data_IF_959031099062
#
_entry.id   IF_959031099062
#
_cell.length_a   1.000
_cell.length_b   1.000
_cell.length_c   1.000
_cell.angle_alpha   90.00
_cell.angle_beta   90.00
_cell.angle_gamma   90.00
#
_symmetry.space_group_name_H-M   'P 1'
#
loop_
_entity.id
_entity.type
_entity.pdbx_description
1 polymer ?
#
# COMPACT_ATOMS: atom_id res chain seq x y z
N UNK A 1 -31.33 -18.09 40.85
CA UNK A 1 -31.22 -18.58 42.44
C UNK A 1 -32.62 -18.99 42.44
N UNK A 2 -33.55 -17.85 42.05
CA UNK A 2 -35.06 -17.48 43.09
C UNK A 2 -35.27 -19.28 42.84
N UNK A 3 -35.94 -19.14 41.37
CA UNK A 3 -36.05 -21.02 40.91
C UNK A 3 -35.33 -22.12 41.56
N UNK A 4 -33.67 -21.96 42.15
CA UNK A 4 -33.08 -23.37 42.50
C UNK A 4 -33.84 -23.23 44.00
N UNK A 5 -34.23 -22.20 44.70
CA UNK A 5 -34.91 -22.23 46.20
C UNK A 5 -36.11 -23.00 46.21
N UNK A 6 -36.92 -22.38 45.02
CA UNK A 6 -38.27 -22.90 44.85
C UNK A 6 -38.61 -24.24 44.29
N UNK A 7 -37.37 -24.82 43.76
CA UNK A 7 -36.90 -26.37 43.41
C UNK A 7 -36.37 -27.39 44.51
N UNK A 8 -35.90 -26.42 45.48
CA UNK A 8 -35.50 -27.00 47.08
C UNK A 8 -36.46 -26.88 47.60
N UNK A 9 -37.82 -26.05 47.59
CA UNK A 9 -38.37 -26.27 48.90
C UNK A 9 -39.77 -27.51 48.51
N UNK A 10 -39.77 -27.30 47.29
CA UNK A 10 -40.63 -28.40 46.53
C UNK A 10 -40.17 -29.96 46.80
N UNK A 11 -39.04 -29.84 47.26
CA UNK A 11 -38.17 -31.28 47.13
C UNK A 11 -38.38 -31.69 48.12
N UNK A 12 -39.12 -33.22 48.45
CA UNK A 12 -39.59 -33.71 49.77
C UNK A 12 -38.20 -34.39 50.13
N UNK A 13 -37.24 -34.67 49.67
CA UNK A 13 -36.02 -34.91 49.78
C UNK A 13 -34.68 -33.79 49.61
N UNK A 14 -35.09 -32.90 50.40
CA UNK A 14 -34.40 -31.86 50.05
C UNK A 14 -33.20 -32.07 51.39
N UNK A 15 -31.79 -31.41 50.91
CA UNK A 15 -30.82 -31.71 52.22
C UNK A 15 -30.21 -30.32 52.47
N UNK A 16 -30.07 -30.54 53.81
CA UNK A 16 -29.73 -29.34 54.93
C UNK A 16 -28.81 -27.87 54.12
N UNK A 17 -27.73 -28.59 53.73
CA UNK A 17 -27.01 -27.69 53.20
C UNK A 17 -26.86 -26.56 52.24
N UNK A 18 -27.74 -27.21 51.30
CA UNK A 18 -28.37 -26.53 50.16
C UNK A 18 -29.08 -25.31 50.63
N UNK A 19 -30.01 -25.81 51.92
CA UNK A 19 -30.90 -24.68 52.53
C UNK A 19 -30.34 -23.40 53.16
N UNK A 20 -29.05 -24.04 53.98
CA UNK A 20 -28.26 -23.61 54.77
C UNK A 20 -27.44 -22.32 54.13
N UNK A 21 -27.20 -22.51 52.44
CA UNK A 21 -26.28 -22.13 51.50
C UNK A 21 -27.55 -20.83 51.43
N UNK A 22 -28.99 -21.42 51.09
CA UNK A 22 -29.78 -20.07 50.40
C UNK A 22 -30.06 -19.45 51.57
N UNK A 23 -30.20 -19.76 52.86
CA UNK A 23 -30.25 -18.55 53.69
C UNK A 23 -28.95 -17.66 54.36
N UNK A 24 -27.94 -18.21 54.13
CA UNK A 24 -26.28 -17.23 54.42
C UNK A 24 -26.06 -16.60 52.83
N UNK A 25 -26.72 -16.60 52.12
CA UNK A 25 -26.55 -15.48 50.61
C UNK A 25 -27.63 -14.52 51.00
N UNK A 26 -28.97 -14.84 51.21
CA UNK A 26 -29.88 -14.14 50.69
C UNK A 26 -30.70 -13.64 51.98
N UNK A 27 -30.74 -14.38 53.50
CA UNK A 27 -30.70 -13.56 55.17
C UNK A 27 -30.30 -12.28 54.94
N UNK A 28 -31.03 -11.81 55.35
CA UNK A 28 -30.83 -10.24 55.66
C UNK A 28 -29.70 -10.44 56.82
N UNK A 29 -29.16 -8.60 57.49
CA UNK A 29 -28.22 -8.96 58.74
C UNK A 29 -28.65 -9.42 60.15
N UNK A 30 -29.86 -8.56 60.16
CA UNK A 30 -30.94 -8.54 60.95
C UNK A 30 -30.90 -10.55 61.78
N UNK A 31 -31.65 -11.48 60.50
CA UNK A 31 -31.72 -12.40 60.41
C UNK A 31 -30.60 -13.24 60.92
N UNK A 32 -30.05 -13.41 60.03
CA UNK A 32 -28.58 -13.80 60.18
C UNK A 32 -28.02 -13.78 61.97
N UNK A 33 -28.00 -12.28 62.54
CA UNK A 33 -27.40 -12.36 63.92
C UNK A 33 -28.62 -13.46 64.75
N UNK A 34 -30.04 -13.38 63.98
CA UNK A 34 -30.55 -13.70 65.05
C UNK A 34 -30.86 -15.15 65.20
N UNK A 35 -30.66 -15.85 63.85
CA UNK A 35 -31.02 -17.40 63.94
C UNK A 35 -29.93 -17.89 63.04
N UNK A 36 -28.51 -17.39 62.69
CA UNK A 36 -27.43 -17.81 61.75
C UNK A 36 -26.73 -18.66 62.89
N UNK A 37 -25.95 -18.46 64.21
CA UNK A 37 -25.79 -18.77 65.03
C UNK A 37 -26.13 -20.21 65.18
N UNK A 38 -27.73 -20.44 65.17
CA UNK A 38 -28.35 -21.75 65.78
C UNK A 38 -28.18 -22.42 64.33
N UNK A 39 -28.49 -21.85 63.47
CA UNK A 39 -28.48 -23.14 62.26
C UNK A 39 -27.24 -23.10 61.58
N UNK A 40 -25.91 -22.51 61.66
CA UNK A 40 -24.64 -22.58 61.25
C UNK A 40 -23.75 -23.64 62.21
N UNK A 41 -24.87 -23.93 63.22
CA UNK A 41 -23.93 -24.68 65.16
C UNK A 41 -23.90 -26.11 64.67
N UNK A 42 -24.62 -26.75 63.27
CA UNK A 42 -25.01 -27.98 63.48
C UNK A 42 -23.53 -28.45 62.85
N UNK A 43 -22.74 -29.61 63.48
CA UNK A 43 -21.53 -29.96 63.42
C UNK A 43 -21.46 -31.35 62.41
N UNK A 44 -22.23 -32.13 62.61
CA UNK A 44 -22.49 -32.91 61.53
C UNK A 44 -23.67 -33.30 60.65
N UNK A 45 -24.18 -32.58 59.85
CA UNK A 45 -25.45 -32.92 58.32
C UNK A 45 -25.72 -34.07 58.83
N UNK A 46 -24.56 -34.96 58.77
CA UNK A 46 -25.85 -36.43 58.80
C UNK A 46 -25.88 -37.15 59.68
N UNK A 47 -25.85 -36.43 60.96
CA UNK A 47 -26.62 -36.51 62.27
C UNK A 47 -27.90 -36.23 62.22
N UNK A 48 -29.19 -37.29 61.67
CA UNK A 48 -30.14 -37.08 62.06
C UNK A 48 -30.49 -36.26 62.93
N UNK A 49 -30.23 -36.41 64.33
CA UNK A 49 -30.65 -36.32 65.77
C UNK A 49 -30.53 -34.32 65.72
N UNK A 50 -29.31 -33.78 65.54
CA UNK A 50 -29.23 -32.77 65.03
C UNK A 50 -29.95 -31.97 64.26
N UNK A 51 -29.96 -32.56 62.49
CA UNK A 51 -30.50 -31.61 62.19
C UNK A 51 -32.42 -32.13 62.03
N UNK A 52 -32.59 -32.80 62.32
CA UNK A 52 -34.00 -32.86 62.80
C UNK A 52 -34.60 -31.93 63.54
N UNK A 53 -34.09 -31.00 64.36
CA UNK A 53 -34.16 -30.08 65.25
C UNK A 53 -34.00 -28.51 64.52
N UNK A 54 -33.11 -28.19 63.85
CA UNK A 54 -32.74 -27.21 63.01
C UNK A 54 -33.61 -26.87 61.75
N UNK A 55 -33.39 -28.32 61.22
CA UNK A 55 -34.32 -28.11 59.59
C UNK A 55 -35.32 -27.55 59.67
N UNK A 56 -36.75 -27.81 60.58
CA UNK A 56 -37.63 -27.36 60.05
C UNK A 56 -38.16 -25.77 60.49
N UNK A 57 -36.77 -25.38 61.18
CA UNK A 57 -36.47 -23.88 61.51
C UNK A 57 -35.91 -23.18 60.04
N UNK A 58 -34.82 -24.11 59.65
CA UNK A 58 -34.23 -23.79 58.67
C UNK A 58 -35.06 -23.71 56.71
N UNK A 59 -36.20 -24.77 56.61
CA UNK A 59 -37.22 -24.57 56.21
C UNK A 59 -37.83 -23.18 56.13
N UNK A 60 -38.32 -23.03 57.48
CA UNK A 60 -38.93 -21.90 57.20
C UNK A 60 -38.42 -20.65 57.13
N UNK A 61 -37.40 -20.09 57.57
CA UNK A 61 -36.69 -19.18 57.36
C UNK A 61 -36.21 -19.21 55.38
N UNK A 62 -35.86 -20.44 54.81
CA UNK A 62 -35.85 -19.88 53.67
C UNK A 62 -36.94 -19.87 52.58
N UNK A 63 -37.59 -20.27 53.45
CA UNK A 63 -39.45 -19.76 52.91
C UNK A 63 -40.17 -18.82 53.16
N UNK A 64 -39.49 -17.87 54.02
CA UNK A 64 -39.69 -16.70 54.23
C UNK A 64 -38.52 -15.50 53.43
N UNK A 65 -37.78 -15.86 53.18
CA UNK A 65 -36.19 -15.19 52.32
C UNK A 65 -37.09 -15.85 50.90
N UNK A 66 -37.10 -16.93 50.58
CA UNK A 66 -38.23 -16.75 48.89
C UNK A 66 -39.38 -15.97 49.04
N UNK A 67 -40.33 -15.67 50.09
CA UNK A 67 -41.31 -14.90 49.91
C UNK A 67 -41.11 -13.55 49.41
N UNK A 68 -39.66 -13.04 50.28
CA UNK A 68 -39.48 -11.53 49.65
C UNK A 68 -38.78 -11.27 48.71
N UNK A 69 -38.00 -12.34 48.45
CA UNK A 69 -37.22 -12.60 47.14
C UNK A 69 -38.33 -12.86 45.47
N UNK A 70 -39.24 -13.04 45.72
CA UNK A 70 -40.13 -12.93 45.39
C UNK A 70 -41.40 -11.66 44.97
N UNK A 71 -41.45 -10.89 46.14
CA UNK A 71 -42.30 -9.96 46.50
C UNK A 71 -41.52 -8.70 45.98
N UNK A 72 -39.90 -8.87 46.11
CA UNK A 72 -39.19 -7.51 45.72
C UNK A 72 -37.46 -8.13 45.07
N UNK A 73 -37.88 -8.56 43.90
CA UNK A 73 -36.76 -9.07 43.43
C UNK A 73 -35.29 -8.34 42.80
N UNK A 74 -35.81 -7.29 42.82
CA UNK A 74 -34.91 -5.83 42.48
C UNK A 74 -33.80 -5.69 43.75
N UNK A 75 -34.27 -5.93 45.12
CA UNK A 75 -33.58 -5.59 46.35
C UNK A 75 -32.89 -6.60 46.30
N UNK A 76 -32.87 -7.42 45.56
CA UNK A 76 -31.78 -9.06 46.02
C UNK A 76 -31.01 -9.56 44.61
N UNK A 77 -31.15 -8.44 43.33
CA UNK A 77 -30.52 -8.52 42.03
C UNK A 77 -29.02 -8.65 42.26
N UNK A 78 -28.15 -7.75 43.11
CA UNK A 78 -26.83 -8.40 43.26
C UNK A 78 -26.52 -9.30 44.20
N UNK A 79 -27.61 -9.78 45.00
CA UNK A 79 -26.89 -10.93 45.55
C UNK A 79 -27.40 -12.44 44.71
N UNK A 80 -28.27 -11.84 43.88
CA UNK A 80 -28.90 -12.84 42.79
C UNK A 80 -27.61 -13.44 41.75
N UNK A 81 -26.74 -12.44 41.76
CA UNK A 81 -25.77 -12.66 40.74
C UNK A 81 -24.44 -13.72 40.87
N UNK A 82 -24.38 -14.62 40.04
CA UNK A 82 -23.37 -15.94 40.51
C UNK A 82 -22.01 -15.62 39.93
N UNK A 83 -20.80 -16.06 40.17
CA UNK A 83 -19.48 -15.96 39.69
C UNK A 83 -19.53 -15.96 38.63
N UNK A 84 -20.39 -17.23 37.88
CA UNK A 84 -20.30 -16.64 36.36
C UNK A 84 -20.92 -16.12 35.66
N UNK A 85 -21.92 -15.05 36.34
CA UNK A 85 -22.31 -13.84 35.83
C UNK A 85 -21.23 -13.00 36.05
N UNK A 86 -20.81 -12.61 37.07
CA UNK A 86 -19.36 -12.07 36.85
C UNK A 86 -18.36 -12.20 35.69
N UNK A 87 -17.78 -13.46 35.47
CA UNK A 87 -16.83 -13.77 34.54
C UNK A 87 -17.91 -13.38 33.53
N UNK A 88 -18.85 -13.48 33.07
CA UNK A 88 -19.29 -13.25 31.97
C UNK A 88 -19.60 -11.76 31.31
N UNK A 89 -19.98 -10.61 32.69
CA UNK A 89 -19.86 -9.42 32.12
C UNK A 89 -17.98 -8.91 32.00
N UNK A 90 -17.29 -9.52 32.74
CA UNK A 90 -15.78 -8.86 32.47
C UNK A 90 -15.77 -9.34 30.67
N UNK A 91 -15.86 -10.89 30.49
CA UNK A 91 -15.65 -10.61 28.90
C UNK A 91 -16.27 -9.98 28.49
N UNK A 92 -17.87 -9.49 28.60
CA UNK A 92 -18.24 -8.16 27.71
C UNK A 92 -17.85 -7.15 27.73
N UNK A 93 -17.12 -6.94 28.84
CA UNK A 93 -16.23 -5.04 28.53
C UNK A 93 -15.05 -5.49 28.25
N UNK A 94 -14.34 -6.81 28.50
CA UNK A 94 -13.36 -6.99 27.67
C UNK A 94 -13.33 -6.62 25.85
N UNK A 95 -14.61 -7.40 25.20
CA UNK A 95 -14.67 -7.65 24.31
C UNK A 95 -15.20 -6.17 23.93
N UNK A 96 -15.94 -5.31 24.74
CA UNK A 96 -16.38 -3.77 24.48
C UNK A 96 -15.06 -3.14 24.01
N UNK A 97 -13.81 -3.02 24.73
CA UNK A 97 -12.94 -2.22 24.50
C UNK A 97 -12.23 -2.74 23.22
N UNK A 98 -12.22 -3.53 22.55
CA UNK A 98 -12.07 -4.38 21.41
C UNK A 98 -12.48 -4.02 20.06
N UNK A 99 -14.15 -3.90 20.63
CA UNK A 99 -14.63 -3.21 19.51
C UNK A 99 -14.26 -1.67 19.44
N UNK A 100 -14.22 -0.73 20.56
CA UNK A 100 -13.82 0.61 20.41
C UNK A 100 -12.46 0.57 19.40
N UNK A 101 -11.38 -0.06 20.18
CA UNK A 101 -9.97 -0.46 19.12
C UNK A 101 -10.62 -0.39 17.79
N UNK A 102 -11.04 -1.30 17.21
CA UNK A 102 -11.13 -1.63 16.49
C UNK A 102 -12.03 -0.77 15.21
N UNK A 103 -13.08 0.47 16.19
CA UNK A 103 -13.76 1.49 15.11
C UNK A 103 -12.85 2.72 15.30
N UNK A 104 -11.85 2.79 16.20
CA UNK A 104 -10.75 3.76 15.77
C UNK A 104 -10.42 3.77 14.95
N UNK A 105 -9.28 2.02 14.09
CA UNK A 105 -8.84 1.69 13.48
C UNK A 105 -9.40 2.05 12.09
N UNK A 106 -10.93 1.55 12.10
CA UNK A 106 -11.81 1.74 10.72
C UNK A 106 -11.70 3.12 10.38
N UNK A 107 -12.12 4.34 11.49
CA UNK A 107 -11.92 5.30 11.26
C UNK A 107 -10.37 6.06 10.47
N UNK A 108 -9.19 5.48 10.78
CA UNK A 108 -8.10 5.59 10.69
C UNK A 108 -7.82 5.53 9.16
N UNK A 109 -8.40 3.71 8.80
CA UNK A 109 -8.04 3.17 7.68
C UNK A 109 -9.38 3.91 6.62
N UNK A 110 -10.51 4.85 7.36
CA UNK A 110 -11.34 5.45 6.46
C UNK A 110 -10.54 6.83 5.68
N UNK A 111 -9.81 7.85 6.61
CA UNK A 111 -9.08 8.89 6.62
C UNK A 111 -8.15 8.26 5.51
N UNK A 112 -7.40 7.85 5.62
CA UNK A 112 -6.61 7.02 4.59
C UNK A 112 -7.12 6.85 2.89
N UNK A 113 -8.02 6.25 3.25
CA UNK A 113 -8.83 5.51 2.01
C UNK A 113 -9.51 7.10 1.03
N UNK A 114 -9.62 7.71 1.54
CA UNK A 114 -10.02 8.89 1.11
C UNK A 114 -8.91 9.94 1.05
N UNK A 115 -7.70 9.83 0.95
CA UNK A 115 -6.77 10.80 0.83
C UNK A 115 -5.96 9.77 -0.05
N UNK A 116 -6.05 8.61 -0.19
CA UNK A 116 -5.31 7.76 -1.25
C UNK A 116 -6.76 7.85 -2.72
N UNK A 117 -8.36 8.23 -2.84
CA UNK A 117 -9.10 8.61 -3.24
C UNK A 117 -8.52 9.85 -4.30
N UNK A 118 -8.12 10.82 -3.46
CA UNK A 118 -7.80 12.10 -3.98
C UNK A 118 -6.44 12.17 -4.48
N UNK A 119 -5.50 11.54 -4.16
CA UNK A 119 -4.18 11.38 -5.04
C UNK A 119 -4.55 10.60 -6.44
N UNK A 120 -5.59 9.26 -6.07
CA UNK A 120 -5.55 8.62 -7.51
C UNK A 120 -6.11 9.45 -8.67
N UNK A 121 -7.05 10.69 -8.35
CA UNK A 121 -7.57 11.74 -9.35
C UNK A 121 -6.61 12.97 -9.94
N UNK A 122 -5.52 12.82 -8.57
CA UNK A 122 -4.77 13.79 -9.42
C UNK A 122 -3.81 13.62 -10.26
N UNK A 123 -3.65 12.19 -10.06
CA UNK A 123 -2.47 11.41 -10.97
C UNK A 123 -3.21 10.82 -12.34
N UNK A 124 -4.52 10.76 -11.88
CA UNK A 124 -5.49 10.44 -13.43
C UNK A 124 -5.54 11.99 -14.30
N UNK A 125 -5.75 12.67 -13.58
CA UNK A 125 -6.09 14.27 -14.33
C UNK A 125 -3.93 14.28 -14.78
N UNK A 126 -2.98 14.08 -14.33
CA UNK A 126 -1.54 14.29 -14.57
C UNK A 126 -1.57 13.13 -15.94
N UNK A 127 -2.05 12.12 -15.96
CA UNK A 127 -1.71 11.30 -17.07
C UNK A 127 -2.58 11.37 -18.23
N UNK A 128 -3.98 12.24 -18.01
CA UNK A 128 -4.73 12.50 -18.96
C UNK A 128 -3.35 13.88 -19.85
N UNK A 129 -3.13 14.86 -19.39
CA UNK A 129 -2.81 15.55 -19.25
C UNK A 129 -1.20 15.70 -20.09
N UNK A 130 -0.63 14.61 -19.65
CA UNK A 130 0.80 13.94 -20.37
C UNK A 130 0.15 13.16 -21.43
N UNK A 131 -0.95 12.69 -21.81
CA UNK A 131 -1.33 11.64 -23.12
C UNK A 131 -1.85 12.85 -24.29
N UNK A 132 -2.57 14.09 -23.35
CA UNK A 132 -2.74 15.25 -24.39
C UNK A 132 -1.45 15.63 -25.04
N UNK A 133 -0.62 15.97 -24.28
CA UNK A 133 0.92 16.80 -24.94
C UNK A 133 1.72 15.37 -25.77
N UNK A 134 1.49 14.07 -25.65
CA UNK A 134 1.60 12.99 -26.55
C UNK A 134 1.03 12.93 -27.29
N UNK A 135 -0.15 13.44 -27.62
CA UNK A 135 -1.73 13.30 -28.78
C UNK A 135 -0.97 14.54 -29.74
N UNK A 136 -0.36 15.86 -28.72
CA UNK A 136 -0.21 16.88 -29.80
C UNK A 136 1.34 16.90 -30.44
N UNK A 137 2.35 16.08 -29.91
CA UNK A 137 3.62 15.69 -29.96
C UNK A 137 3.09 14.67 -31.85
N UNK A 138 3.04 14.23 -31.66
CA UNK A 138 2.13 12.97 -32.86
C UNK A 138 1.96 13.63 -34.00
N UNK A 139 0.90 14.31 -33.36
CA UNK A 139 0.33 15.46 -34.51
C UNK A 139 1.29 16.08 -34.80
N UNK A 140 2.24 16.49 -34.71
CA UNK A 140 3.61 17.58 -34.53
C UNK A 140 3.85 17.23 -35.30
N UNK A 141 4.87 15.93 -35.08
CA UNK A 141 5.17 15.04 -35.96
C UNK A 141 4.88 14.41 -37.68
N UNK A 142 3.62 14.06 -37.28
CA UNK A 142 2.76 13.69 -38.46
C UNK A 142 2.94 14.97 -39.90
N UNK A 143 2.65 15.88 -39.21
CA UNK A 143 3.05 17.33 -39.66
C UNK A 143 4.25 17.32 -40.92
N UNK A 144 5.37 17.24 -39.89
CA UNK A 144 6.68 17.35 -40.83
C UNK A 144 6.72 16.19 -41.50
N UNK A 145 6.25 15.33 -41.53
CA UNK A 145 6.64 14.20 -41.99
C UNK A 145 7.90 13.42 -42.13
N UNK A 146 8.32 13.45 -40.71
CA UNK A 146 9.56 12.84 -40.34
C UNK A 146 8.86 10.96 -39.63
N UNK A 147 9.57 10.09 -40.11
CA UNK A 147 9.54 8.30 -40.13
C UNK A 147 9.97 8.53 -38.93
N UNK A 148 9.23 8.65 -37.28
CA UNK A 148 9.69 7.99 -36.10
C UNK A 148 10.74 6.20 -36.16
N UNK A 149 11.59 6.32 -36.26
CA UNK A 149 12.55 4.88 -35.59
C UNK A 149 12.69 4.77 -34.67
N UNK A 150 12.19 3.51 -33.56
CA UNK A 150 12.58 2.84 -32.17
C UNK A 150 13.10 1.91 -32.72
N UNK A 151 14.56 1.49 -31.71
CA UNK A 151 15.25 0.13 -31.58
C UNK A 151 14.65 -0.80 -32.07
N UNK A 152 13.61 -1.10 -32.29
CA UNK A 152 12.87 -2.30 -32.84
C UNK A 152 12.91 -2.19 -34.25
N UNK A 153 12.69 -1.17 -34.47
CA UNK A 153 13.04 -0.80 -36.09
C UNK A 153 14.28 -1.16 -36.89
N UNK A 154 15.74 -1.00 -35.61
CA UNK A 154 16.99 -1.44 -36.71
C UNK A 154 16.86 -2.41 -37.07
N UNK A 155 18.31 -2.87 -38.14
CA UNK A 155 18.36 -4.47 -38.36
C UNK A 155 19.61 -4.95 -36.93
N UNK A 156 19.07 -6.12 -36.39
CA UNK A 156 19.78 -6.72 -35.47
C UNK A 156 21.01 -6.11 -35.27
N UNK A 157 21.67 -5.95 -35.93
CA UNK A 157 23.26 -5.35 -35.60
C UNK A 157 23.21 -4.09 -34.70
N UNK A 158 22.56 -2.89 -35.41
CA UNK A 158 22.43 -1.48 -35.05
C UNK A 158 21.43 -1.76 -33.37
N UNK A 159 20.22 -2.53 -33.13
CA UNK A 159 19.99 -2.55 -32.22
C UNK A 159 20.88 -2.67 -31.20
N UNK A 160 21.42 -3.79 -31.50
CA UNK A 160 23.01 -4.14 -30.27
C UNK A 160 23.50 -3.13 -30.44
N UNK A 161 24.32 -2.52 -31.25
CA UNK A 161 24.94 -1.25 -30.85
C UNK A 161 24.69 -0.30 -30.21
N UNK A 162 23.03 -0.29 -30.54
CA UNK A 162 22.29 0.84 -29.22
C UNK A 162 22.17 0.56 -28.04
N UNK A 163 21.69 -1.04 -27.60
CA UNK A 163 22.14 -1.35 -26.32
C UNK A 163 23.32 -1.31 -25.72
N UNK A 164 24.51 -1.35 -26.39
CA UNK A 164 25.74 -1.10 -26.10
C UNK A 164 26.26 0.20 -25.61
N UNK A 165 25.26 0.95 -26.21
CA UNK A 165 25.73 2.30 -26.02
C UNK A 165 24.87 2.71 -24.73
N UNK A 166 24.26 2.38 -24.61
CA UNK A 166 23.18 2.50 -23.48
C UNK A 166 24.24 2.18 -21.88
N UNK A 167 25.05 0.62 -22.39
CA UNK A 167 25.64 0.16 -21.22
C UNK A 167 26.82 1.05 -21.12
N UNK A 168 27.02 1.79 -22.24
CA UNK A 168 28.21 2.34 -21.61
C UNK A 168 28.57 3.78 -21.10
N UNK A 169 27.17 4.24 -21.57
CA UNK A 169 26.96 5.19 -20.29
C UNK A 169 27.17 5.09 -18.86
N UNK A 170 26.86 4.21 -18.19
CA UNK A 170 26.57 4.36 -16.83
C UNK A 170 28.03 3.44 -16.44
N UNK A 171 28.77 2.74 -17.69
CA UNK A 171 30.12 2.21 -17.54
C UNK A 171 31.03 3.34 -17.41
N UNK A 172 30.75 4.83 -18.17
CA UNK A 172 31.88 5.71 -18.08
C UNK A 172 31.61 6.63 -16.76
N UNK A 173 30.20 6.34 -16.38
CA UNK A 173 29.64 7.21 -15.01
C UNK A 173 30.70 6.77 -14.00
N UNK A 174 30.39 5.19 -13.95
CA UNK A 174 31.40 4.67 -12.88
C UNK A 174 33.00 5.28 -12.75
N UNK A 175 33.74 5.02 -13.88
CA UNK A 175 34.73 5.31 -14.17
C UNK A 175 35.00 6.75 -13.73
N UNK A 176 34.34 7.15 -14.35
CA UNK A 176 34.20 9.04 -13.67
C UNK A 176 34.27 9.46 -12.07
N UNK A 177 33.50 8.53 -11.81
CA UNK A 177 33.22 8.62 -9.69
C UNK A 177 34.84 7.84 -9.59
N UNK A 178 35.58 7.12 -9.90
CA UNK A 178 36.76 6.11 -9.60
C UNK A 178 37.90 6.98 -10.38
N UNK A 179 37.60 8.18 -11.07
CA UNK A 179 38.94 9.26 -11.33
C UNK A 179 39.14 10.10 -9.89
N UNK A 180 37.91 10.33 -9.17
CA UNK A 180 37.40 11.30 -8.33
C UNK A 180 37.98 11.26 -7.03
N UNK A 181 38.41 9.68 -6.89
CA UNK A 181 39.20 9.00 -5.72
C UNK A 181 40.68 9.50 -5.85
N UNK A 182 40.99 10.13 -4.20
CA UNK A 182 42.01 10.57 -4.42
C UNK A 182 43.40 9.83 -3.88
N UNK A 183 42.77 8.15 -3.53
CA UNK A 183 43.46 7.38 -3.07
C UNK A 183 44.18 6.39 -4.10
N UNK A 184 43.85 6.52 -5.31
CA UNK A 184 44.63 5.96 -6.78
C UNK A 184 45.63 6.68 -7.47
N UNK A 185 46.12 5.92 -8.00
CA UNK A 185 47.59 6.13 -8.46
C UNK A 185 47.70 7.01 -9.95
N UNK A 186 48.84 7.87 -9.90
CA UNK A 186 48.75 8.31 -11.60
C UNK A 186 48.89 7.48 -12.48
N UNK A 187 49.71 6.11 -12.25
CA UNK A 187 49.10 5.09 -13.43
C UNK A 187 47.66 4.52 -13.35
N UNK A 188 46.97 4.16 -12.47
CA UNK A 188 45.54 3.84 -12.44
C UNK A 188 44.70 4.70 -12.85
N UNK A 189 45.03 6.14 -12.66
CA UNK A 189 44.30 7.28 -13.27
C UNK A 189 44.80 7.51 -14.60
N UNK A 190 45.74 7.29 -15.32
CA UNK A 190 46.09 6.88 -16.60
C UNK A 190 45.31 6.07 -17.11
N UNK A 191 45.09 4.61 -16.77
CA UNK A 191 44.65 3.66 -17.37
C UNK A 191 42.75 3.62 -17.39
N UNK A 192 42.39 4.58 -16.05
CA UNK A 192 40.93 4.87 -16.34
C UNK A 192 41.02 5.60 -17.22
N UNK A 193 41.41 7.20 -17.30
CA UNK A 193 41.66 7.60 -18.44
C UNK A 193 41.92 7.20 -20.25
N UNK A 194 42.25 6.36 -20.14
CA UNK A 194 42.14 5.56 -21.51
C UNK A 194 40.77 4.81 -21.46
N UNK A 195 40.57 3.89 -20.90
CA UNK A 195 39.16 3.25 -20.72
C UNK A 195 37.82 4.24 -21.07
N UNK A 196 37.74 5.23 -20.59
CA UNK A 196 37.17 6.47 -20.99
C UNK A 196 36.82 6.80 -22.72
N UNK A 197 38.38 7.01 -22.86
CA UNK A 197 38.22 7.46 -24.59
C UNK A 197 37.79 5.89 -24.94
N UNK A 198 38.10 4.83 -25.07
CA UNK A 198 37.99 3.54 -25.52
C UNK A 198 36.67 3.46 -25.74
N UNK A 199 35.43 3.80 -24.98
CA UNK A 199 34.03 3.51 -24.66
C UNK A 199 33.69 4.66 -25.30
N UNK A 200 34.27 5.45 -25.14
CA UNK A 200 33.73 6.93 -26.21
C UNK A 200 34.23 6.76 -27.90
N UNK A 201 34.72 6.44 -27.94
CA UNK A 201 35.32 6.18 -29.23
C UNK A 201 34.48 4.84 -30.21
N UNK A 202 34.15 4.03 -28.86
CA UNK A 202 33.21 3.31 -28.96
C UNK A 202 31.53 3.24 -29.24
N UNK A 203 31.07 4.35 -28.47
CA UNK A 203 30.15 4.93 -28.29
C UNK A 203 29.75 5.75 -30.04
N UNK A 204 30.78 6.40 -29.85
CA UNK A 204 30.41 7.12 -31.46
C UNK A 204 30.34 6.64 -32.64
N UNK A 205 31.41 5.58 -32.57
CA UNK A 205 31.34 4.74 -33.68
C UNK A 205 29.91 3.80 -34.02
N UNK A 206 29.38 3.33 -32.70
CA UNK A 206 27.64 3.05 -32.94
C UNK A 206 26.80 4.14 -33.23
N UNK A 207 27.26 5.50 -33.24
CA UNK A 207 26.13 6.29 -33.09
C UNK A 207 26.19 6.73 -34.77
N UNK A 208 27.61 6.89 -35.44
CA UNK A 208 28.12 7.16 -36.78
C UNK A 208 27.15 5.61 -37.29
N UNK A 209 27.11 4.12 -36.68
CA UNK A 209 26.81 3.46 -37.66
C UNK A 209 25.14 3.56 -38.11
N UNK A 210 24.13 3.92 -36.62
CA UNK A 210 23.28 4.26 -36.34
C UNK A 210 22.80 5.33 -37.38
N UNK A 211 23.81 6.52 -37.86
CA UNK A 211 23.13 7.60 -38.49
C UNK A 211 23.16 7.67 -39.84
N UNK A 212 23.86 6.72 -40.35
CA UNK A 212 24.85 6.20 -41.58
C UNK A 212 23.62 5.15 -42.40
N UNK A 213 23.25 4.46 -41.28
CA UNK A 213 21.70 3.54 -41.71
C UNK A 213 20.74 4.19 -41.79
N UNK A 214 20.50 4.92 -40.85
CA UNK A 214 19.31 5.99 -41.38
C UNK A 214 19.61 7.59 -42.45
N UNK A 215 20.66 7.38 -42.75
CA UNK A 215 20.65 8.51 -43.57
C UNK A 215 20.56 7.52 -45.11
N UNK A 216 21.18 6.53 -45.11
CA UNK A 216 21.28 5.51 -46.13
C UNK A 216 20.08 4.38 -47.06
N UNK A 217 19.25 4.24 -45.47
CA UNK A 217 18.26 2.93 -45.90
C UNK A 217 16.87 4.14 -46.52
N UNK A 218 17.23 5.55 -46.82
CA UNK A 218 16.08 6.33 -47.37
C UNK A 218 14.92 6.43 -46.25
N UNK A 219 15.26 6.83 -45.07
CA UNK A 219 14.15 7.69 -44.17
C UNK A 219 13.81 9.15 -44.80
N UNK A 220 13.36 9.53 -45.67
CA UNK A 220 13.17 10.77 -46.26
C UNK A 220 13.65 11.84 -45.09
N UNK A 221 14.91 12.37 -44.70
CA UNK A 221 15.14 13.97 -44.86
C UNK A 221 14.83 14.20 -46.39
N UNK A 222 14.17 15.81 -46.59
CA UNK A 222 14.05 16.23 -47.69
C UNK A 222 15.28 15.94 -48.93
N UNK A 223 14.54 15.29 -49.61
CA UNK A 223 15.53 14.75 -50.74
C UNK A 223 15.93 16.02 -51.83
N UNK A 224 17.23 16.61 -51.31
CA UNK A 224 17.93 16.87 -52.48
C UNK A 224 17.65 15.97 -53.98
N UNK A 225 16.45 15.51 -54.07
CA UNK A 225 15.90 14.34 -55.41
C UNK A 225 17.23 14.39 -56.31
N UNK A 226 17.47 12.79 -56.15
CA UNK A 226 17.79 12.34 -57.18
C UNK A 226 17.37 12.93 -58.20
N UNK A 227 18.35 14.03 -59.19
CA UNK A 227 17.87 14.48 -60.42
C UNK A 227 17.81 13.75 -61.37
N UNK A 228 16.29 13.14 -61.51
CA UNK A 228 15.78 12.75 -62.97
C UNK A 228 16.36 14.07 -64.02
N UNK A 229 17.01 13.97 -64.31
CA UNK A 229 17.06 14.81 -65.63
C UNK A 229 16.72 14.22 -66.71
N UNK A 230 15.50 14.85 -67.90
CA UNK A 230 14.89 14.89 -68.71
C UNK A 230 16.32 14.21 -69.63
N UNK A 231 15.51 13.45 -70.24
CA UNK A 231 17.00 12.47 -71.54
C UNK A 231 16.51 13.61 -72.63
N UNK A 232 16.23 14.55 -72.79
CA UNK A 232 16.08 15.74 -73.67
C UNK A 232 17.50 16.60 -73.45
N UNK A 233 18.13 16.64 -73.82
CA UNK A 233 19.58 17.21 -73.86
C UNK A 233 19.36 19.20 -73.22
N UNK A 234 18.07 19.72 -74.27
CA UNK A 234 18.07 21.17 -74.03
C UNK A 234 17.20 21.02 -72.69
N UNK A 235 16.27 20.66 -72.11
CA UNK A 235 15.90 20.69 -70.61
C UNK A 235 16.50 19.89 -69.89
N UNK A 236 17.13 19.39 -70.25
CA UNK A 236 18.41 18.82 -68.74
C UNK A 236 19.21 19.97 -68.50
N UNK A 237 20.16 20.47 -69.71
CA UNK A 237 20.68 21.60 -69.59
C UNK A 237 19.88 22.97 -69.07
N UNK A 238 19.06 23.41 -68.86
CA UNK A 238 17.67 24.14 -68.34
C UNK A 238 17.73 23.82 -66.58
N UNK A 239 18.20 22.32 -66.53
CA UNK A 239 17.60 21.98 -64.46
C UNK A 239 19.04 22.06 -64.49
N UNK A 240 20.25 21.62 -65.13
CA UNK A 240 21.12 21.85 -64.77
C UNK A 240 21.93 23.33 -64.59
N UNK A 241 20.95 24.50 -64.73
CA UNK A 241 21.72 25.88 -64.63
C UNK A 241 20.65 25.92 -63.75
N UNK A 242 19.22 25.87 -63.84
CA UNK A 242 18.81 25.99 -62.31
C UNK A 242 19.34 25.60 -61.12
N UNK A 243 19.88 24.68 -60.77
CA UNK A 243 20.71 23.57 -59.84
C UNK A 243 22.01 24.55 -59.35
N UNK A 244 22.41 24.80 -60.96
CA UNK A 244 23.97 25.82 -60.29
C UNK A 244 23.51 27.00 -59.48
N UNK A 245 22.46 27.37 -59.81
CA UNK A 245 22.53 28.78 -59.19
C UNK A 245 21.59 28.88 -58.13
N UNK A 246 20.98 27.58 -57.67
CA UNK A 246 20.56 27.68 -55.88
C UNK A 246 21.69 27.03 -55.10
N UNK A 247 22.01 26.17 -55.92
CA UNK A 247 23.13 25.85 -54.67
C UNK A 247 24.82 26.78 -54.53
N UNK A 248 24.91 28.29 -55.61
CA UNK A 248 25.34 29.20 -55.35
C UNK A 248 24.89 30.06 -54.22
N UNK A 249 23.65 30.82 -54.16
CA UNK A 249 22.81 30.98 -53.50
C UNK A 249 22.56 30.42 -51.84
N UNK A 250 22.94 28.81 -51.84
CA UNK A 250 23.22 28.45 -50.22
C UNK A 250 24.51 28.28 -50.04
N UNK A 251 25.53 28.81 -50.91
CA UNK A 251 26.98 28.68 -50.75
C UNK A 251 26.84 30.30 -50.15
N UNK A 252 26.15 31.47 -50.66
CA UNK A 252 26.37 32.71 -50.09
C UNK A 252 25.58 32.63 -48.52
N UNK A 253 24.36 32.38 -48.44
CA UNK A 253 23.71 32.25 -47.25
C UNK A 253 24.46 31.64 -46.40
N UNK A 254 25.25 30.37 -46.52
CA UNK A 254 26.06 29.57 -45.74
C UNK A 254 27.02 30.49 -45.55
N UNK A 255 28.38 31.01 -46.25
CA UNK A 255 29.26 32.07 -46.07
C UNK A 255 28.52 33.36 -45.33
N UNK A 256 27.31 34.06 -45.66
CA UNK A 256 26.83 34.86 -44.33
C UNK A 256 26.65 34.43 -43.27
N UNK A 257 25.90 33.06 -43.13
CA UNK A 257 25.67 32.84 -41.80
C UNK A 257 27.35 32.55 -41.15
N UNK A 258 27.79 31.99 -41.76
CA UNK A 258 29.62 31.63 -41.00
C UNK A 258 30.36 33.17 -41.12
N UNK A 259 30.13 34.30 -41.48
CA UNK A 259 30.73 35.41 -41.17
C UNK A 259 29.90 36.07 -40.08
N UNK A 260 28.43 35.81 -40.11
CA UNK A 260 28.08 36.65 -38.93
C UNK A 260 28.48 35.68 -37.58
N UNK A 261 28.65 34.74 -37.60
CA UNK A 261 28.83 33.75 -36.22
C UNK A 261 30.22 34.35 -35.82
N UNK A 262 31.60 34.55 -37.16
CA UNK A 262 32.79 34.38 -36.30
C UNK A 262 32.58 36.65 -35.73
N UNK A 263 31.61 37.07 -36.05
CA UNK A 263 31.36 38.22 -35.38
C UNK A 263 30.81 38.55 -34.24
N UNK A 264 30.35 37.47 -33.84
CA UNK A 264 29.96 37.28 -32.32
C UNK A 264 30.79 36.94 -31.32
#
# INVERSE_FOLDING_TARGET
MLQKIENWLKNPKRDYASGLEFFNQLADSETKARFGGFLNGVKDVSDSKETVVHFPQLIQRVSLIHGKVKANPDAYKDLLVTESTKESVEKLIALQKKVDELDEKIGDLQADAEGNADEIDSLGNDLDESNGKIEELKKKLAEKNVKVITPDDLPKQLGAAYARNKEITPLMASLHSSLKDESITDEQRQEIAKQLCDLDDERRSNWDGIDNYLESSNLALPEDRLLVYSEDPVIKGAQIAKRIDRLKENIKKSGDALSKHQKA
#
